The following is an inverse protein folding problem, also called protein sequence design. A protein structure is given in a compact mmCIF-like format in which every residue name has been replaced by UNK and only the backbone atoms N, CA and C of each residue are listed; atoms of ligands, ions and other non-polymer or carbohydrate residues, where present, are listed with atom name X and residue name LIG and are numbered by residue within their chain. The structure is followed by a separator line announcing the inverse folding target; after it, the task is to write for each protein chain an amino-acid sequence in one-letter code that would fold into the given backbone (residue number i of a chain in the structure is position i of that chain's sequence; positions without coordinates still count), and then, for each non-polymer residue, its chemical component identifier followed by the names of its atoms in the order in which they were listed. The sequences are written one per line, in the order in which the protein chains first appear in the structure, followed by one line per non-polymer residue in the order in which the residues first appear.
data_IF_805949548195
#
_entry.id   IF_805949548195
#
_cell.length_a   1.000
_cell.length_b   1.000
_cell.length_c   1.000
_cell.angle_alpha   90.00
_cell.angle_beta   90.00
_cell.angle_gamma   90.00
#
_symmetry.space_group_name_H-M   'P 1'
#
loop_
_entity.id
_entity.type
_entity.pdbx_description
1 polymer ?
#
# COMPACT_ATOMS: atom_id res chain seq x y z
N UNK A 1 -6.61 -2.30 4.43
CA UNK A 1 -7.02 -1.72 3.22
C UNK A 1 -5.95 -0.92 2.59
N UNK A 2 -5.18 -1.18 1.51
CA UNK A 2 -4.22 -0.61 1.04
C UNK A 2 -4.68 0.50 -0.38
N UNK A 3 -3.50 1.70 -0.19
CA UNK A 3 -3.45 2.25 -1.73
C UNK A 3 -2.73 2.76 -2.41
N UNK A 4 -2.68 2.26 -3.60
CA UNK A 4 -1.35 1.92 -4.27
C UNK A 4 -1.30 2.97 -5.58
N UNK A 5 -0.63 4.10 -5.97
CA UNK A 5 -0.13 5.19 -6.91
C UNK A 5 0.01 4.16 -8.37
N UNK A 6 -0.02 4.95 -9.12
CA UNK A 6 0.32 4.35 -10.39
C UNK A 6 1.46 4.08 -11.14
N UNK A 7 3.05 4.60 -10.05
CA UNK A 7 3.71 3.80 -10.31
C UNK A 7 4.10 2.66 -9.75
N UNK A 8 2.92 2.50 -8.32
CA UNK A 8 3.65 0.85 -8.00
C UNK A 8 2.39 0.03 -8.31
N UNK A 9 1.68 0.56 -9.40
CA UNK A 9 0.93 -0.38 -10.23
C UNK A 9 1.86 -0.39 -11.70
N UNK A 10 2.49 0.23 -12.17
CA UNK A 10 3.36 -0.47 -13.00
C UNK A 10 4.70 -1.34 -12.98
N UNK A 11 4.97 -1.49 -11.37
CA UNK A 11 5.96 -1.95 -11.01
C UNK A 11 5.15 -3.28 -10.54
N UNK A 12 4.34 -3.38 -9.89
CA UNK A 12 3.41 -4.62 -9.91
C UNK A 12 3.03 -5.20 -11.22
N UNK A 13 2.74 -4.61 -12.38
CA UNK A 13 2.46 -5.36 -13.45
C UNK A 13 0.83 -5.66 -13.25
N UNK A 14 0.14 -4.40 -12.40
CA UNK A 14 -1.31 -4.63 -12.00
C UNK A 14 -2.06 -3.33 -13.38
N UNK A 15 -2.95 -4.24 -13.68
CA UNK A 15 -3.99 -3.60 -14.82
C UNK A 15 -5.61 -4.20 -14.40
N UNK A 16 -6.14 -4.03 -15.14
CA UNK A 16 -7.77 -4.25 -15.52
C UNK A 16 -7.95 -5.67 -15.14
N UNK A 17 -7.33 -6.03 -15.64
CA UNK A 17 -7.01 -8.01 -15.88
C UNK A 17 -6.55 -8.67 -15.06
N UNK A 18 -6.13 -8.04 -14.25
CA UNK A 18 -5.24 -8.64 -12.63
C UNK A 18 -6.27 -9.67 -12.27
N UNK A 19 -5.60 -11.00 -12.01
CA UNK A 19 -6.37 -11.76 -11.20
C UNK A 19 -6.54 -11.41 -9.98
N UNK A 20 -7.51 -11.37 -9.14
CA UNK A 20 -7.56 -10.68 -7.41
C UNK A 20 -7.89 -12.18 -6.72
N UNK A 21 -6.86 -12.53 -5.98
CA UNK A 21 -7.15 -13.51 -4.79
C UNK A 21 -8.65 -13.82 -4.43
N UNK A 22 -8.71 -15.19 -3.84
CA UNK A 22 -10.08 -15.16 -3.59
C UNK A 22 -10.40 -14.27 -2.17
N UNK A 23 -11.75 -13.38 -1.97
CA UNK A 23 -12.01 -12.73 -0.87
C UNK A 23 -11.05 -11.22 -1.21
N UNK A 24 -10.78 -11.24 -1.70
CA UNK A 24 -10.10 -9.97 -2.41
C UNK A 24 -11.01 -9.05 -3.16
N UNK A 25 -10.42 -7.59 -2.80
CA UNK A 25 -10.90 -6.75 -4.02
C UNK A 25 -10.75 -5.59 -4.57
N UNK A 26 -10.09 -5.23 -6.01
CA UNK A 26 -9.40 -4.33 -6.55
C UNK A 26 -10.77 -3.14 -6.85
N UNK A 27 -10.85 -2.11 -6.25
CA UNK A 27 -12.15 -1.42 -6.43
C UNK A 27 -11.73 -0.40 -7.82
N UNK A 28 -12.17 -0.98 -8.79
CA UNK A 28 -12.48 -0.27 -9.94
C UNK A 28 -13.63 1.32 -10.03
N UNK A 29 -13.49 1.97 -10.78
CA UNK A 29 -14.13 3.13 -11.51
C UNK A 29 -15.43 3.32 -12.25
N UNK A 30 -16.33 3.90 -12.84
CA UNK A 30 -16.95 3.47 -13.39
C UNK A 30 -17.01 3.06 -14.68
N UNK A 31 -15.39 3.58 -15.21
CA UNK A 31 -14.85 3.19 -16.83
C UNK A 31 -13.98 1.93 -16.64
N UNK A 32 -14.59 1.37 -15.30
CA UNK A 32 -13.62 0.25 -15.15
C UNK A 32 -11.96 -0.02 -15.20
N UNK A 33 -11.82 1.26 -14.74
CA UNK A 33 -10.00 1.26 -14.75
C UNK A 33 -9.71 1.32 -13.15
N UNK A 34 -8.89 0.66 -12.72
CA UNK A 34 -8.36 0.87 -11.29
C UNK A 34 -7.84 1.29 -10.49
N UNK A 35 -8.41 2.20 -9.57
CA UNK A 35 -8.26 3.46 -8.62
C UNK A 35 -7.12 3.41 -7.59
N UNK A 36 -6.62 2.26 -7.65
CA UNK A 36 -5.80 2.00 -7.33
C UNK A 36 -5.46 1.37 -5.25
N UNK A 37 -7.38 1.28 -4.95
CA UNK A 37 -7.53 0.75 -3.73
C UNK A 37 -7.62 -0.44 -4.14
N UNK A 38 -6.88 -1.06 -2.94
CA UNK A 38 -7.39 -2.60 -2.54
C UNK A 38 -7.35 -3.33 -1.38
N UNK A 39 -8.46 -4.06 -1.22
CA UNK A 39 -9.37 -4.21 -0.02
C UNK A 39 -9.32 -5.62 0.18
N UNK A 40 -9.10 -6.19 1.45
CA UNK A 40 -8.83 -7.65 2.13
C UNK A 40 -7.37 -7.85 1.05
N UNK A 41 -7.47 -9.89 0.93
CA UNK A 41 -6.54 -10.45 0.47
C UNK A 41 -5.91 -9.54 -1.04
N UNK A 42 -6.79 -8.93 -1.97
CA UNK A 42 -6.12 -7.70 -2.95
C UNK A 42 -4.77 -7.22 -2.06
N UNK A 43 -4.78 -6.72 -0.99
CA UNK A 43 -3.43 -6.22 -0.76
C UNK A 43 -2.19 -6.96 -0.94
N UNK A 44 -2.53 -8.21 -0.78
CA UNK A 44 -1.53 -8.75 -1.31
C UNK A 44 -0.53 -8.98 -2.83
N UNK A 45 -1.13 -8.30 -3.44
CA UNK A 45 -0.52 -8.04 -4.78
C UNK A 45 0.20 -6.62 -4.61
N UNK A 46 0.17 -6.03 -3.84
CA UNK A 46 1.22 -4.69 -3.29
C UNK A 46 2.01 -4.88 -2.33
N UNK A 47 1.39 -5.59 -1.24
CA UNK A 47 2.13 -5.36 0.40
C UNK A 47 3.80 -6.02 -0.22
N UNK A 48 3.92 -6.63 -0.68
CA UNK A 48 5.33 -7.12 -1.27
C UNK A 48 6.50 -5.74 -1.54
N UNK A 49 6.27 -4.86 -2.25
CA UNK A 49 6.41 -3.73 -2.94
C UNK A 49 6.47 -2.95 -1.74
N UNK A 50 6.33 -3.25 -0.58
CA UNK A 50 6.36 -2.29 0.60
C UNK A 50 8.20 -2.66 1.02
N UNK A 51 8.59 -1.79 1.10
CA UNK A 51 10.32 -2.06 1.89
C UNK A 51 9.86 -2.30 2.90
N UNK A 52 10.94 -2.93 3.89
CA UNK A 52 10.88 -2.50 5.30
C UNK A 52 12.20 -1.73 5.70
N UNK A 53 11.06 -0.60 6.84
CA UNK A 53 12.02 0.52 6.96
C UNK A 53 13.63 0.07 7.48
N UNK A 54 14.64 1.20 6.94
CA UNK A 54 15.79 0.75 7.78
C UNK A 54 16.15 1.18 8.67
N UNK A 55 17.18 0.67 9.55
CA UNK A 55 17.50 1.39 11.08
C UNK A 55 17.44 2.37 11.37
N UNK A 56 17.94 3.07 10.52
CA UNK A 56 18.19 4.94 10.29
C UNK A 56 16.59 5.05 10.18
N UNK A 57 15.75 4.95 10.21
CA UNK A 57 14.14 5.49 9.43
C UNK A 57 13.70 4.72 11.28
N UNK A 58 13.60 3.70 11.43
CA UNK A 58 13.56 3.42 12.85
C UNK A 58 13.55 4.04 14.42
N UNK A 59 15.25 4.46 14.35
CA UNK A 59 15.69 5.45 15.11
C UNK A 59 14.77 7.30 14.86
N UNK A 60 14.62 7.32 13.88
CA UNK A 60 14.42 8.89 13.40
C UNK A 60 12.69 8.74 13.60
N UNK A 61 11.55 7.58 13.62
CA UNK A 61 10.39 7.38 14.06
C UNK A 61 10.47 7.36 15.42
N UNK A 62 11.25 6.57 16.01
CA UNK A 62 11.07 6.32 17.72
C UNK A 62 11.63 7.84 18.53
N UNK A 63 12.43 8.54 18.15
CA UNK A 63 13.05 10.38 18.50
C UNK A 63 11.92 10.93 18.41
N UNK A 64 10.95 11.28 17.03
CA UNK A 64 9.75 11.67 17.04
C UNK A 64 8.58 11.63 17.74
N UNK A 65 8.79 10.13 17.78
CA UNK A 65 7.55 10.14 19.10
C UNK A 65 8.05 10.28 20.76
N UNK A 66 9.02 10.16 20.87
CA UNK A 66 9.39 10.84 21.95
C UNK A 66 9.37 12.14 22.25
N UNK A 67 10.21 12.74 21.13
CA UNK A 67 9.63 14.74 21.15
C UNK A 67 8.00 14.20 21.45
N UNK A 68 6.83 14.25 20.20
CA UNK A 68 5.85 14.86 20.58
C UNK A 68 5.19 13.97 21.69
N UNK A 69 5.65 13.32 22.88
CA UNK A 69 5.39 12.44 24.40
C UNK A 69 5.45 13.91 25.14
N UNK A 70 7.14 14.56 24.98
CA UNK A 70 7.06 15.86 25.37
C UNK A 70 6.73 16.85 25.02
N UNK A 71 5.64 17.15 24.31
CA UNK A 71 5.13 17.82 23.95
C UNK A 71 4.13 18.10 24.19
N UNK A 72 3.14 17.46 24.51
CA UNK A 72 2.27 16.66 25.67
C UNK A 72 1.82 16.96 26.70
#
# INVERSE_FOLDING_TARGET
MALANSLTLKIAGIDKNTVVPSGGTIVKDADGNITGIFKDNAMELVEPLVKESSDSLKFRALDAAMQYLLEQ
#
